data_IF_132249616013
#
_entry.id   IF_132249616013
#
_cell.length_a   1.000
_cell.length_b   1.000
_cell.length_c   1.000
_cell.angle_alpha   90.00
_cell.angle_beta   90.00
_cell.angle_gamma   90.00
#
_symmetry.space_group_name_H-M   'P 1'
#
loop_
_entity.id
_entity.type
_entity.pdbx_description
1 polymer ?
#
# COMPACT_ATOMS: atom_id res chain seq x y z
N UNK A 1 -35.54 36.43 13.12
CA UNK A 1 -34.02 36.00 12.84
C UNK A 1 -33.74 37.01 12.02
N UNK A 2 -32.47 37.10 12.43
CA UNK A 2 -31.78 38.48 11.13
C UNK A 2 -30.67 38.09 11.08
N UNK A 3 -30.16 38.45 9.86
CA UNK A 3 -28.77 38.08 9.64
C UNK A 3 -28.00 39.30 9.21
N UNK A 4 -26.68 39.79 9.44
CA UNK A 4 -26.51 41.23 9.13
C UNK A 4 -24.49 40.96 9.15
N UNK A 5 -24.21 41.56 8.77
CA UNK A 5 -22.54 41.95 8.77
C UNK A 5 -22.28 41.72 10.55
N UNK A 6 -21.25 41.01 10.50
CA UNK A 6 -20.56 41.18 12.17
C UNK A 6 -19.64 42.19 12.07
N UNK A 7 -19.61 43.10 13.07
CA UNK A 7 -19.30 44.16 13.53
C UNK A 7 -18.26 43.78 14.61
N UNK A 8 -17.13 44.73 15.28
CA UNK A 8 -16.26 44.53 16.44
C UNK A 8 -17.26 44.08 17.97
N UNK A 9 -17.97 44.61 17.50
CA UNK A 9 -19.05 44.25 18.98
C UNK A 9 -19.37 42.70 19.11
N UNK A 10 -19.40 42.59 17.89
CA UNK A 10 -19.89 40.64 18.02
C UNK A 10 -18.98 39.55 18.44
N UNK A 11 -17.50 40.35 18.41
CA UNK A 11 -16.06 39.36 18.72
C UNK A 11 -16.74 38.28 19.84
N UNK A 12 -16.87 39.01 21.36
CA UNK A 12 -17.07 37.89 22.03
C UNK A 12 -18.48 37.29 22.32
N UNK A 13 -19.06 37.47 21.30
CA UNK A 13 -20.56 36.38 20.82
C UNK A 13 -19.88 35.45 19.87
N UNK A 14 -19.18 35.64 18.92
CA UNK A 14 -18.47 34.69 18.01
C UNK A 14 -17.27 34.20 18.53
N UNK A 15 -17.09 34.55 19.66
CA UNK A 15 -15.55 33.58 20.27
C UNK A 15 -16.52 32.56 20.71
N UNK A 16 -17.40 32.77 21.49
CA UNK A 16 -18.05 31.97 22.55
C UNK A 16 -18.22 30.85 21.43
N UNK A 17 -18.81 31.13 20.24
CA UNK A 17 -19.53 30.13 19.21
C UNK A 17 -18.33 29.32 18.95
N UNK A 18 -17.27 29.80 18.23
CA UNK A 18 -16.05 29.37 17.27
C UNK A 18 -15.54 27.96 18.89
N UNK A 19 -15.39 28.76 20.04
CA UNK A 19 -15.05 27.82 21.32
C UNK A 19 -15.77 26.11 21.23
N UNK A 20 -17.52 26.49 20.99
CA UNK A 20 -18.13 25.52 20.81
C UNK A 20 -17.82 24.52 19.66
N UNK A 21 -17.54 24.83 18.43
CA UNK A 21 -17.70 24.77 16.86
C UNK A 21 -15.95 23.90 17.35
N UNK A 22 -14.64 24.38 18.13
CA UNK A 22 -13.70 23.45 17.92
C UNK A 22 -14.19 22.44 19.50
N UNK A 23 -14.80 22.48 20.60
CA UNK A 23 -14.88 21.41 21.22
C UNK A 23 -15.85 20.44 20.12
N UNK A 24 -16.54 21.00 19.03
CA UNK A 24 -17.92 19.52 18.63
C UNK A 24 -16.66 19.21 17.68
N UNK A 25 -15.27 19.68 17.09
CA UNK A 25 -14.80 19.41 15.94
C UNK A 25 -13.40 19.33 16.21
N UNK A 26 -12.87 18.88 17.39
CA UNK A 26 -10.94 19.28 17.58
C UNK A 26 -10.24 19.44 16.41
N UNK A 27 -9.77 20.27 16.24
CA UNK A 27 -8.40 20.00 15.63
C UNK A 27 -7.48 18.96 15.75
N UNK A 28 -6.71 18.44 14.48
CA UNK A 28 -5.91 17.64 14.95
C UNK A 28 -4.82 17.40 16.05
N UNK A 29 -4.50 16.90 17.20
CA UNK A 29 -3.78 17.34 18.09
C UNK A 29 -2.10 17.70 17.65
N UNK A 30 -1.69 17.83 16.64
CA UNK A 30 -0.22 17.93 16.02
C UNK A 30 -0.42 19.94 15.66
N UNK A 31 -1.16 19.96 15.40
CA UNK A 31 -1.71 21.60 15.14
C UNK A 31 -1.85 22.73 16.53
N UNK A 32 -1.49 22.04 17.46
CA UNK A 32 -1.75 22.92 18.89
C UNK A 32 -2.90 23.09 19.54
N UNK A 33 -2.97 23.72 20.04
CA UNK A 33 -4.57 24.94 20.79
C UNK A 33 -4.66 25.29 19.69
N UNK A 34 -5.89 25.63 19.21
CA UNK A 34 -6.42 26.69 18.37
C UNK A 34 -6.32 28.07 18.93
N UNK A 35 -5.57 28.53 17.79
CA UNK A 35 -5.71 30.20 18.68
C UNK A 35 -7.85 30.74 18.54
N UNK A 36 -7.71 31.67 19.16
CA UNK A 36 -8.64 32.96 19.25
C UNK A 36 -8.90 33.15 17.98
N UNK A 37 -10.35 32.96 17.58
CA UNK A 37 -10.62 33.48 16.26
C UNK A 37 -10.48 35.07 15.71
N UNK A 38 -9.61 35.90 15.01
CA UNK A 38 -9.30 36.81 14.92
C UNK A 38 -10.84 37.27 13.34
N UNK A 39 -11.90 38.13 13.56
CA UNK A 39 -12.98 38.24 12.34
C UNK A 39 -12.03 38.93 11.32
N UNK A 40 -11.06 39.05 11.44
CA UNK A 40 -10.31 39.93 9.94
C UNK A 40 -9.20 39.22 9.71
N UNK A 41 -8.89 38.31 10.13
CA UNK A 41 -7.68 37.56 9.58
C UNK A 41 -7.92 37.29 8.19
N UNK A 42 -7.02 36.75 7.30
CA UNK A 42 -6.81 36.60 6.00
C UNK A 42 -8.26 36.95 5.16
N UNK A 43 -8.19 38.59 5.06
CA UNK A 43 -9.22 38.67 4.18
C UNK A 43 -10.59 38.26 3.96
N UNK A 44 -11.42 37.71 5.37
CA UNK A 44 -12.48 37.24 5.64
C UNK A 44 -13.63 38.37 5.62
N UNK A 45 -14.48 38.43 5.56
CA UNK A 45 -15.88 38.81 5.96
C UNK A 45 -16.75 38.01 6.63
N UNK A 46 -17.20 38.50 7.84
CA UNK A 46 -17.81 37.66 8.59
C UNK A 46 -19.39 38.09 8.90
N UNK A 47 -20.79 37.28 9.40
CA UNK A 47 -21.89 37.65 9.10
C UNK A 47 -22.56 36.70 9.92
N UNK A 48 -23.52 37.19 11.08
CA UNK A 48 -23.65 37.01 12.52
C UNK A 48 -25.12 36.23 12.03
N UNK A 49 -25.77 35.51 13.02
CA UNK A 49 -27.22 35.10 12.79
C UNK A 49 -27.81 35.50 14.06
N UNK A 50 -28.43 36.11 14.30
CA UNK A 50 -29.76 36.75 15.53
C UNK A 50 -30.64 35.77 15.69
N UNK A 51 -31.05 35.43 16.81
CA UNK A 51 -32.64 35.25 17.22
C UNK A 51 -32.82 35.57 19.34
N UNK A 52 -33.96 35.80 19.27
CA UNK A 52 -34.25 36.23 20.83
C UNK A 52 -33.23 37.06 21.01
N UNK A 53 -32.56 38.30 20.01
CA UNK A 53 -31.92 39.17 20.94
C UNK A 53 -30.30 38.57 20.83
N UNK A 54 -29.95 38.27 20.60
CA UNK A 54 -28.26 37.40 20.23
C UNK A 54 -27.83 36.65 19.42
N UNK A 55 -26.38 36.43 19.16
CA UNK A 55 -26.01 36.24 18.43
C UNK A 55 -26.20 34.86 18.26
N UNK A 56 -26.74 33.78 17.59
CA UNK A 56 -26.45 32.31 17.80
C UNK A 56 -25.97 31.33 16.54
N UNK A 57 -25.36 32.03 15.77
CA UNK A 57 -24.70 31.23 14.34
C UNK A 57 -23.84 32.34 14.12
N UNK A 58 -22.23 32.06 13.06
CA UNK A 58 -21.68 32.74 12.20
C UNK A 58 -21.61 32.27 11.17
N UNK A 59 -20.90 33.36 10.26
CA UNK A 59 -19.99 32.57 9.37
C UNK A 59 -18.79 33.73 8.58
N UNK A 60 -17.96 32.80 8.36
CA UNK A 60 -16.63 33.50 7.84
C UNK A 60 -16.60 32.95 6.58
N UNK A 61 -16.46 34.08 5.10
CA UNK A 61 -16.14 33.79 3.48
C UNK A 61 -15.57 34.96 3.23
N UNK A 62 -14.26 34.39 2.16
CA UNK A 62 -13.75 35.23 1.64
C UNK A 62 -13.92 35.07 -0.06
N UNK A 63 -13.42 36.03 -0.82
CA UNK A 63 -13.39 35.78 -2.35
C UNK A 63 -11.42 34.81 -2.58
N UNK A 64 -12.05 34.10 -3.66
CA UNK A 64 -10.84 33.47 -4.35
C UNK A 64 -10.73 32.99 -5.59
N UNK A 65 -9.69 34.28 -6.49
CA UNK A 65 -10.23 34.07 -8.01
C UNK A 65 -11.81 34.59 -8.33
N UNK A 66 -12.45 33.79 -9.03
CA UNK A 66 -13.79 33.65 -9.56
C UNK A 66 -14.94 32.76 -8.46
N UNK A 67 -14.16 32.60 -7.02
CA UNK A 67 -15.18 31.68 -6.55
C UNK A 67 -15.62 32.47 -4.95
N UNK A 68 -15.84 31.52 -4.03
CA UNK A 68 -16.31 32.19 -2.76
C UNK A 68 -16.16 31.09 -2.19
N UNK A 69 -14.81 31.45 -0.68
CA UNK A 69 -15.16 30.23 0.06
C UNK A 69 -14.96 30.67 1.73
N UNK A 70 -16.11 29.63 1.61
CA UNK A 70 -16.62 29.71 2.97
C UNK A 70 -15.39 29.35 3.98
N UNK A 71 -14.97 29.81 4.84
CA UNK A 71 -13.93 29.80 5.79
C UNK A 71 -14.73 28.90 7.33
N UNK A 72 -15.80 29.46 7.10
CA UNK A 72 -16.49 28.99 8.72
C UNK A 72 -17.65 28.86 8.95
N UNK A 73 -18.37 27.90 9.22
CA UNK A 73 -20.00 28.28 9.46
C UNK A 73 -20.19 27.41 10.83
N UNK A 74 -20.88 27.93 11.83
CA UNK A 74 -21.42 27.24 12.90
C UNK A 74 -22.69 27.83 13.24
N UNK A 75 -23.56 26.94 13.37
CA UNK A 75 -25.08 27.20 14.21
C UNK A 75 -24.86 26.56 15.59
N UNK A 76 -24.91 27.53 16.53
CA UNK A 76 -25.54 26.90 17.75
C UNK A 76 -26.16 25.55 18.35
N UNK A 77 -26.49 24.31 18.82
CA UNK A 77 -26.90 23.71 18.68
C UNK A 77 -28.29 23.30 18.75
N UNK A 78 -28.12 24.35 20.05
CA UNK A 78 -30.21 24.68 20.50
C UNK A 78 -30.96 25.19 19.31
N UNK A 79 -29.70 26.04 18.11
CA UNK A 79 -30.64 26.64 17.13
C UNK A 79 -30.55 26.25 15.69
N UNK A 80 -30.16 24.63 16.04
CA UNK A 80 -29.51 24.11 14.41
C UNK A 80 -31.38 23.43 13.87
N UNK A 81 -31.57 23.26 12.60
CA UNK A 81 -32.10 22.80 11.86
C UNK A 81 -33.58 23.10 11.71
N UNK A 82 -33.14 25.26 11.86
CA UNK A 82 -34.29 25.81 11.35
C UNK A 82 -33.47 27.11 10.34
N UNK A 83 -32.79 26.19 9.33
CA UNK A 83 -32.51 26.85 7.76
C UNK A 83 -31.25 28.23 8.03
N UNK A 84 -31.08 28.53 9.29
CA UNK A 84 -29.53 29.47 9.55
C UNK A 84 -28.21 29.35 8.75
N UNK A 85 -27.85 28.15 9.12
CA UNK A 85 -26.70 27.57 8.15
C UNK A 85 -27.03 28.32 6.40
N UNK A 86 -27.86 27.68 5.91
CA UNK A 86 -28.26 28.19 4.57
C UNK A 86 -28.52 29.01 4.54
N UNK A 87 -29.16 30.17 5.35
CA UNK A 87 -29.38 31.67 5.10
C UNK A 87 -28.03 32.43 5.49
N UNK A 88 -26.77 32.29 5.85
CA UNK A 88 -25.83 32.34 5.96
C UNK A 88 -25.13 32.38 4.95
N UNK A 89 -24.98 31.07 4.24
CA UNK A 89 -24.22 30.92 2.87
C UNK A 89 -25.13 31.98 2.24
N UNK A 90 -26.51 32.48 2.15
CA UNK A 90 -27.13 32.91 0.97
C UNK A 90 -26.63 34.36 1.33
N UNK A 91 -26.08 34.55 2.56
CA UNK A 91 -26.07 36.36 3.04
C UNK A 91 -24.09 36.47 2.14
N UNK A 92 -23.64 35.51 2.41
CA UNK A 92 -22.09 35.52 2.32
C UNK A 92 -21.93 35.67 0.26
N UNK A 93 -22.81 34.65 -0.09
CA UNK A 93 -23.05 35.18 -1.69
C UNK A 93 -23.56 36.38 -2.28
N UNK A 94 -24.27 36.97 -1.37
CA UNK A 94 -25.02 38.08 -1.74
C UNK A 94 -23.65 39.22 -1.63
N UNK A 95 -22.37 39.14 -0.99
CA UNK A 95 -21.26 40.25 -1.35
C UNK A 95 -20.91 39.96 -2.22
N UNK A 96 -20.48 38.81 -2.95
CA UNK A 96 -19.69 38.37 -4.28
C UNK A 96 -21.03 38.01 -5.09
N UNK A 97 -21.33 38.62 -6.22
CA UNK A 97 -22.90 38.15 -7.01
C UNK A 97 -22.12 37.49 -8.14
N UNK A 98 -20.95 38.15 -8.62
CA UNK A 98 -20.02 37.67 -9.76
C UNK A 98 -19.63 36.13 -9.37
N UNK A 99 -19.59 36.07 -8.19
CA UNK A 99 -18.76 34.65 -7.53
C UNK A 99 -19.58 33.28 -8.74
N UNK A 100 -18.77 32.59 -9.30
CA UNK A 100 -19.46 30.98 -10.08
C UNK A 100 -19.41 30.25 -9.61
N UNK A 101 -18.84 30.42 -8.20
CA UNK A 101 -17.94 29.20 -7.44
C UNK A 101 -18.54 29.17 -5.71
N UNK A 102 -18.45 28.33 -5.23
CA UNK A 102 -18.68 28.30 -3.84
C UNK A 102 -18.08 27.27 -3.44
N UNK A 103 -16.97 27.20 -2.68
CA UNK A 103 -15.96 26.54 -2.16
C UNK A 103 -15.90 26.35 -0.56
N UNK A 104 -15.70 25.01 -0.07
CA UNK A 104 -15.40 24.97 1.82
C UNK A 104 -14.74 23.53 1.64
N UNK A 105 -14.27 23.46 3.20
CA UNK A 105 -13.89 22.29 3.81
C UNK A 105 -14.99 21.70 4.78
N UNK A 106 -15.15 20.79 4.32
CA UNK A 106 -16.30 20.31 5.73
C UNK A 106 -15.83 19.40 6.24
N UNK A 107 -16.10 19.03 7.99
CA UNK A 107 -15.85 18.10 9.26
C UNK A 107 -16.47 17.10 8.24
N UNK A 108 -16.82 15.61 8.49
CA UNK A 108 -17.69 14.15 8.30
C UNK A 108 -18.85 14.47 8.59
N UNK A 109 -19.11 15.07 10.10
CA UNK A 109 -20.56 14.88 10.35
C UNK A 109 -21.43 15.92 9.71
N UNK A 110 -20.68 17.40 8.88
CA UNK A 110 -21.61 18.33 7.99
C UNK A 110 -21.76 17.82 6.98
N UNK A 111 -21.11 16.92 6.51
CA UNK A 111 -21.69 16.35 4.78
C UNK A 111 -22.72 15.82 4.60
N UNK A 112 -23.37 15.03 5.14
CA UNK A 112 -24.97 15.59 4.90
C UNK A 112 -26.20 16.74 4.99
N UNK A 113 -25.44 17.77 5.36
CA UNK A 113 -25.84 19.06 5.45
C UNK A 113 -25.62 19.89 3.97
N UNK A 114 -24.35 19.87 3.53
CA UNK A 114 -23.67 20.41 2.11
C UNK A 114 -24.36 19.63 1.11
N UNK A 115 -24.05 18.34 1.01
CA UNK A 115 -24.84 17.22 0.36
C UNK A 115 -26.29 17.86 -0.33
N UNK A 116 -26.93 17.74 0.74
CA UNK A 116 -28.47 18.52 0.52
C UNK A 116 -28.61 19.78 0.07
N UNK A 117 -27.56 20.34 -0.27
CA UNK A 117 -27.22 22.04 -1.08
C UNK A 117 -26.93 21.56 -2.04
N UNK A 118 -26.25 20.47 -2.49
CA UNK A 118 -25.96 19.97 -3.69
C UNK A 118 -24.73 20.63 -3.85
N UNK A 119 -23.75 20.94 -3.03
CA UNK A 119 -22.40 20.49 -2.92
C UNK A 119 -21.59 19.08 -3.34
N UNK A 120 -20.74 19.17 -4.39
CA UNK A 120 -19.90 18.10 -4.70
C UNK A 120 -18.47 17.77 -4.13
N UNK A 121 -18.15 16.52 -3.78
CA UNK A 121 -16.64 16.44 -3.23
C UNK A 121 -15.48 16.57 -4.60
N UNK A 122 -15.03 17.62 -4.25
CA UNK A 122 -13.94 18.05 -5.17
C UNK A 122 -12.68 17.38 -5.17
N UNK A 123 -12.48 17.63 -4.10
CA UNK A 123 -11.09 16.96 -3.19
C UNK A 123 -11.24 16.44 -1.89
N UNK A 124 -9.92 15.47 -1.06
CA UNK A 124 -9.56 15.02 0.49
C UNK A 124 -8.81 15.44 0.62
N UNK A 125 -8.65 15.66 2.02
CA UNK A 125 -7.76 16.05 2.80
C UNK A 125 -6.81 14.50 3.05
N UNK A 126 -6.32 13.99 3.54
CA UNK A 126 -5.39 12.78 3.40
C UNK A 126 -4.30 13.09 4.49
N UNK A 127 -4.54 12.39 5.85
CA UNK A 127 -3.48 12.57 7.20
C UNK A 127 -3.08 11.21 7.27
N UNK A 128 -1.55 11.57 7.31
CA UNK A 128 -0.62 10.39 8.29
C UNK A 128 0.26 11.13 9.01
N UNK A 129 1.06 10.30 9.86
CA UNK A 129 2.30 10.64 10.42
C UNK A 129 3.47 10.68 9.86
N UNK A 130 4.36 11.70 9.51
CA UNK A 130 5.49 11.64 8.44
C UNK A 130 6.07 10.58 9.48
N UNK A 131 6.44 10.20 10.35
CA UNK A 131 7.92 8.87 10.55
C UNK A 131 7.07 7.63 9.57
N UNK A 132 5.93 7.62 9.71
CA UNK A 132 4.95 6.59 8.94
C UNK A 132 5.15 6.69 7.98
N UNK A 133 4.99 7.31 7.46
CA UNK A 133 5.57 7.66 5.67
C UNK A 133 6.76 7.66 5.42
N UNK A 134 8.07 7.95 6.05
CA UNK A 134 9.09 8.08 6.11
C UNK A 134 9.41 6.57 5.74
N UNK A 135 9.46 5.86 6.95
CA UNK A 135 9.35 4.42 7.46
C UNK A 135 8.75 3.06 5.90
N UNK A 136 7.77 3.42 5.07
CA UNK A 136 6.57 3.29 3.73
C UNK A 136 8.22 3.75 2.84
N UNK A 137 8.13 4.98 2.28
CA UNK A 137 9.25 5.10 1.40
C UNK A 137 10.45 4.38 1.42
N UNK A 138 11.08 4.67 2.49
CA UNK A 138 12.33 3.68 2.79
C UNK A 138 12.38 2.46 2.24
N UNK A 139 11.03 1.61 2.41
CA UNK A 139 10.75 0.47 1.83
C UNK A 139 10.21 0.25 0.51
N UNK A 140 10.82 1.39 -0.17
CA UNK A 140 10.66 1.83 -1.97
C UNK A 140 11.98 1.62 -2.05
N UNK A 141 13.24 1.77 -1.48
CA UNK A 141 14.72 1.85 -1.96
C UNK A 141 15.50 0.16 -1.88
N UNK A 142 14.30 -0.44 -1.70
CA UNK A 142 15.07 -2.09 -1.93
C UNK A 142 15.19 -2.32 -2.93
N UNK A 143 16.17 -3.17 -3.16
CA UNK A 143 16.84 -3.55 -4.51
C UNK A 143 16.15 -4.59 -5.64
N UNK A 144 16.52 -4.56 -6.57
CA UNK A 144 15.80 -5.64 -7.06
C UNK A 144 15.66 -6.91 -6.75
N UNK A 145 14.44 -7.17 -6.78
CA UNK A 145 13.98 -8.48 -6.82
C UNK A 145 13.61 -9.62 -7.97
N UNK A 146 14.12 -10.52 -8.04
CA UNK A 146 13.82 -11.41 -8.81
C UNK A 146 13.69 -13.25 -8.40
N UNK A 147 12.72 -14.20 -9.14
CA UNK A 147 12.97 -15.19 -9.00
C UNK A 147 12.61 -16.27 -10.20
N UNK A 148 12.50 -17.25 -9.69
CA UNK A 148 12.24 -18.31 -10.60
C UNK A 148 11.69 -19.70 -10.08
N UNK A 149 11.13 -20.74 -10.74
CA UNK A 149 10.32 -21.87 -10.34
C UNK A 149 10.94 -22.88 -10.57
N UNK A 150 11.26 -24.06 -10.42
CA UNK A 150 11.96 -25.09 -11.09
C UNK A 150 11.08 -26.07 -10.48
N UNK A 151 10.06 -26.94 -11.50
CA UNK A 151 9.14 -28.20 -11.59
C UNK A 151 9.91 -29.00 -11.97
N UNK A 152 9.85 -30.42 -11.13
CA UNK A 152 10.77 -31.63 -11.14
C UNK A 152 10.21 -32.52 -12.34
N UNK A 153 10.07 -32.56 -13.55
CA UNK A 153 9.40 -32.98 -14.20
C UNK A 153 10.06 -32.49 -15.99
N UNK A 154 10.04 -33.44 -16.48
CA UNK A 154 10.09 -33.07 -17.69
C UNK A 154 9.09 -33.25 -19.24
N UNK A 155 7.86 -33.42 -18.77
CA UNK A 155 6.63 -32.73 -19.94
C UNK A 155 6.60 -31.68 -19.33
N UNK A 156 7.41 -30.91 -20.76
CA UNK A 156 7.78 -29.08 -20.11
C UNK A 156 6.39 -28.49 -20.76
N UNK A 157 5.27 -29.51 -21.77
CA UNK A 157 3.62 -29.08 -22.43
C UNK A 157 2.77 -29.02 -21.32
N UNK A 158 2.91 -29.77 -20.48
CA UNK A 158 2.05 -29.60 -19.40
C UNK A 158 2.41 -28.94 -18.12
N UNK A 159 3.58 -27.71 -18.10
CA UNK A 159 3.80 -27.28 -17.41
C UNK A 159 3.03 -25.91 -18.23
N UNK A 160 3.57 -25.91 -19.52
CA UNK A 160 3.12 -24.90 -19.71
C UNK A 160 1.38 -24.86 -19.39
N UNK A 161 1.00 -25.58 -20.35
CA UNK A 161 -0.83 -25.59 -19.59
C UNK A 161 -1.18 -25.16 -18.38
N UNK A 162 -0.01 -25.64 -17.46
CA UNK A 162 -0.63 -25.06 -15.87
C UNK A 162 -0.14 -23.50 -15.87
N UNK A 163 0.62 -23.04 -16.83
CA UNK A 163 1.29 -21.51 -16.61
C UNK A 163 0.12 -21.14 -17.11
N UNK A 164 -0.32 -21.46 -18.38
CA UNK A 164 -1.20 -20.48 -18.92
C UNK A 164 -2.71 -20.71 -18.29
N UNK A 165 -3.06 -21.79 -17.39
CA UNK A 165 -4.16 -21.32 -16.52
C UNK A 165 -3.90 -21.22 -15.43
N UNK A 166 -3.13 -20.45 -15.20
CA UNK A 166 -2.70 -20.22 -13.32
C UNK A 166 -2.63 -18.29 -13.54
N UNK A 167 -1.60 -18.17 -14.41
CA UNK A 167 -1.00 -16.79 -14.38
C UNK A 167 -1.53 -16.02 -14.91
N UNK A 168 -2.97 -16.28 -15.63
CA UNK A 168 -4.10 -14.89 -15.20
C UNK A 168 -4.52 -14.72 -14.29
N UNK A 169 -4.56 -15.33 -13.42
CA UNK A 169 -5.26 -15.27 -12.13
C UNK A 169 -4.37 -14.55 -11.17
N UNK A 170 -3.55 -14.44 -11.27
CA UNK A 170 -2.26 -13.31 -10.20
C UNK A 170 -2.90 -12.54 -10.17
N UNK A 171 -3.20 -11.60 -9.07
CA UNK A 171 -3.09 -9.87 -8.83
C UNK A 171 -1.75 -9.65 -9.72
N UNK A 172 -1.80 -8.19 -9.75
CA UNK A 172 -0.40 -7.57 -10.85
C UNK A 172 -0.48 -7.48 -12.02
N UNK A 173 -1.05 -8.85 -12.63
CA UNK A 173 -1.39 -8.44 -13.86
C UNK A 173 0.01 -8.70 -14.68
N UNK A 174 0.53 -9.61 -15.13
CA UNK A 174 1.55 -10.43 -15.96
C UNK A 174 1.60 -10.09 -16.99
N UNK A 175 3.15 -9.84 -17.61
CA UNK A 175 3.29 -9.01 -18.94
C UNK A 175 3.59 -10.24 -19.72
N UNK A 176 3.95 -11.47 -19.29
CA UNK A 176 4.31 -12.85 -20.03
C UNK A 176 5.20 -13.68 -18.50
N UNK A 177 5.22 -15.02 -19.45
CA UNK A 177 5.54 -15.95 -18.11
C UNK A 177 6.29 -16.70 -19.82
N UNK A 178 7.78 -17.44 -19.30
CA UNK A 178 8.54 -18.20 -19.93
C UNK A 178 8.66 -19.42 -19.41
N UNK A 179 8.83 -20.43 -20.20
CA UNK A 179 8.88 -21.64 -19.84
C UNK A 179 10.18 -22.76 -20.65
N UNK A 180 11.01 -22.51 -19.72
CA UNK A 180 12.47 -23.21 -20.21
C UNK A 180 12.20 -24.80 -20.24
N UNK A 181 12.90 -25.25 -21.58
CA UNK A 181 13.06 -26.64 -22.03
C UNK A 181 13.48 -27.56 -20.40
N UNK A 182 13.54 -29.33 -20.36
CA UNK A 182 13.85 -29.49 -19.04
C UNK A 182 15.31 -29.45 -18.96
N UNK A 183 16.31 -29.62 -17.75
CA UNK A 183 17.44 -29.85 -17.62
C UNK A 183 17.84 -30.18 -16.11
N UNK A 184 18.47 -31.24 -15.99
CA UNK A 184 18.85 -31.92 -15.00
C UNK A 184 17.46 -32.42 -14.16
N UNK A 185 16.09 -32.58 -14.92
CA UNK A 185 14.88 -32.76 -14.55
C UNK A 185 14.34 -32.05 -14.55
N UNK A 186 14.49 -30.67 -14.62
CA UNK A 186 13.98 -29.95 -14.07
C UNK A 186 13.52 -28.63 -15.13
N UNK A 187 12.22 -28.14 -14.87
CA UNK A 187 11.36 -27.69 -16.08
C UNK A 187 11.25 -26.05 -15.50
N UNK A 188 12.33 -24.77 -15.46
CA UNK A 188 12.35 -23.20 -14.79
C UNK A 188 11.21 -22.54 -15.60
N UNK A 189 10.60 -22.17 -14.80
CA UNK A 189 9.36 -21.01 -15.43
C UNK A 189 9.63 -19.65 -14.42
N UNK A 190 9.37 -18.67 -15.06
CA UNK A 190 10.05 -17.36 -15.19
C UNK A 190 8.71 -16.47 -15.38
N UNK A 191 8.50 -15.28 -14.63
CA UNK A 191 6.89 -14.75 -14.70
C UNK A 191 7.11 -13.35 -14.01
N UNK A 192 6.82 -12.51 -14.90
CA UNK A 192 7.15 -10.95 -15.06
C UNK A 192 6.62 -10.29 -13.25
N UNK A 193 5.40 -10.81 -12.94
CA UNK A 193 4.74 -10.29 -11.68
C UNK A 193 5.43 -11.21 -10.86
N UNK A 194 6.00 -12.49 -10.47
CA UNK A 194 6.82 -13.37 -9.59
C UNK A 194 7.95 -12.76 -9.29
N UNK A 195 8.75 -11.81 -10.68
CA UNK A 195 9.75 -11.25 -10.09
C UNK A 195 9.94 -9.95 -9.38
N UNK A 196 8.64 -9.62 -9.62
CA UNK A 196 8.17 -8.03 -8.69
C UNK A 196 7.47 -8.15 -7.39
N UNK A 197 6.76 -9.50 -7.25
CA UNK A 197 6.34 -9.92 -5.81
C UNK A 197 6.29 -11.05 -5.58
N UNK A 198 7.80 -11.26 -3.88
CA UNK A 198 7.49 -13.03 -3.99
C UNK A 198 6.40 -13.55 -3.30
N UNK A 199 5.46 -13.17 -2.80
CA UNK A 199 4.00 -13.46 -2.42
C UNK A 199 3.22 -14.37 -3.93
N UNK A 200 3.67 -13.69 -5.09
CA UNK A 200 3.12 -14.33 -6.33
C UNK A 200 4.10 -15.80 -6.73
N UNK A 201 5.26 -15.60 -6.37
CA UNK A 201 6.08 -16.19 -6.80
C UNK A 201 6.24 -17.21 -6.21
N UNK A 202 5.68 -17.37 -4.93
CA UNK A 202 4.75 -18.69 -4.11
C UNK A 202 3.75 -19.42 -4.25
N UNK A 203 2.87 -18.71 -4.46
CA UNK A 203 1.35 -18.70 -5.28
C UNK A 203 1.43 -19.86 -6.46
N UNK A 204 2.15 -19.33 -7.29
CA UNK A 204 2.17 -19.61 -8.50
C UNK A 204 3.26 -20.84 -8.53
N UNK A 205 3.93 -21.10 -7.62
CA UNK A 205 4.85 -22.42 -7.37
C UNK A 205 4.15 -23.43 -6.54
N UNK A 206 3.08 -22.77 -5.35
CA UNK A 206 2.34 -23.80 -4.68
C UNK A 206 1.33 -24.23 -5.93
N UNK A 207 0.59 -23.99 -6.43
CA UNK A 207 -0.62 -24.25 -7.79
C UNK A 207 0.05 -25.50 -8.78
N UNK A 208 1.85 -24.74 -8.86
CA UNK A 208 2.39 -26.03 -9.88
C UNK A 208 2.43 -27.00 -9.44
N UNK A 209 3.17 -26.96 -7.86
CA UNK A 209 3.02 -28.56 -7.41
C UNK A 209 1.86 -29.46 -7.35
N UNK A 210 0.69 -28.01 -7.17
CA UNK A 210 -0.18 -28.90 -6.86
C UNK A 210 -1.15 -29.66 -8.19
N UNK A 211 -0.92 -29.03 -9.22
CA UNK A 211 -1.46 -29.15 -10.41
C UNK A 211 -0.32 -30.67 -11.17
N UNK A 212 1.09 -30.44 -10.66
CA UNK A 212 1.61 -31.48 -11.31
C UNK A 212 1.71 -32.64 -10.91
N UNK A 213 1.59 -32.47 -9.13
CA UNK A 213 1.48 -33.69 -8.18
C UNK A 213 3.18 -33.74 -7.91
N UNK A 214 3.99 -32.68 -7.93
CA UNK A 214 5.63 -33.05 -8.24
C UNK A 214 6.17 -32.41 -7.38
N UNK A 215 7.23 -32.24 -7.01
CA UNK A 215 8.18 -31.52 -6.28
C UNK A 215 8.54 -29.75 -7.25
N UNK A 216 8.29 -28.93 -6.54
CA UNK A 216 8.36 -28.07 -6.86
C UNK A 216 9.37 -26.71 -6.49
N UNK A 217 10.53 -26.36 -6.07
CA UNK A 217 11.30 -25.65 -5.95
C UNK A 217 11.13 -24.22 -6.60
N UNK A 218 10.61 -23.32 -5.25
CA UNK A 218 10.66 -21.59 -5.79
C UNK A 218 11.71 -20.94 -5.25
N UNK A 219 12.34 -20.26 -6.22
CA UNK A 219 13.90 -19.70 -6.02
C UNK A 219 13.99 -17.76 -6.10
N UNK A 220 14.01 -17.46 -5.08
CA UNK A 220 14.35 -15.87 -5.30
C UNK A 220 15.75 -15.32 -4.25
N UNK A 221 16.17 -13.92 -5.46
CA UNK A 221 16.48 -12.97 -4.44
C UNK A 221 15.48 -11.80 -4.36
N UNK A 222 15.35 -11.52 -2.87
CA UNK A 222 13.95 -10.31 -2.10
C UNK A 222 14.66 -9.38 -2.19
N UNK A 223 14.64 -8.39 -2.76
CA UNK A 223 15.18 -6.40 -2.26
C UNK A 223 16.89 -6.56 -2.80
N UNK A 224 17.18 -7.03 -3.62
CA UNK A 224 18.60 -7.47 -3.60
C UNK A 224 19.94 -7.80 -2.36
N UNK A 225 18.63 -8.21 -1.46
CA UNK A 225 18.79 -8.19 0.21
C UNK A 225 19.31 -9.29 1.07
N UNK A 226 18.18 -10.57 0.51
CA UNK A 226 18.00 -11.43 1.14
C UNK A 226 17.83 -12.72 -0.31
N UNK A 227 18.26 -14.03 -0.38
CA UNK A 227 17.63 -15.88 -0.70
C UNK A 227 16.51 -16.12 -0.10
N UNK A 228 15.96 -16.44 -0.47
CA UNK A 228 14.87 -17.35 -0.05
C UNK A 228 14.51 -18.10 -1.07
N UNK A 229 14.55 -19.73 -0.48
CA UNK A 229 13.99 -20.67 -1.47
C UNK A 229 12.79 -21.17 -0.29
N UNK A 230 11.64 -21.60 -1.23
CA UNK A 230 10.36 -22.64 -0.82
C UNK A 230 10.46 -23.78 -1.85
N UNK A 231 10.56 -25.06 -0.78
CA UNK A 231 10.30 -26.22 -1.53
C UNK A 231 9.13 -26.62 -1.39
N UNK A 232 8.54 -27.80 -2.38
CA UNK A 232 7.00 -27.92 -2.58
C UNK A 232 6.92 -29.69 -2.91
N UNK A 233 6.16 -30.06 -2.06
CA UNK A 233 5.95 -31.43 -2.58
C UNK A 233 3.90 -31.75 -2.14
N UNK A 234 3.50 -31.84 -3.72
CA UNK A 234 2.11 -31.65 -3.94
C UNK A 234 1.59 -30.41 -3.56
N UNK A 235 2.07 -29.13 -3.99
CA UNK A 235 1.54 -27.98 -3.15
C UNK A 235 1.54 -27.40 -1.78
N UNK A 236 2.42 -28.57 -1.25
CA UNK A 236 2.67 -28.39 0.34
C UNK A 236 3.93 -28.04 0.40
N UNK A 237 4.46 -27.03 1.38
CA UNK A 237 5.83 -26.75 2.02
C UNK A 237 5.95 -27.67 2.98
N UNK A 238 7.39 -27.98 2.25
CA UNK A 238 8.00 -29.51 2.85
C UNK A 238 9.40 -28.47 3.36
N UNK A 239 9.93 -27.79 2.98
CA UNK A 239 10.81 -26.61 3.73
C UNK A 239 10.99 -25.43 3.09
N UNK A 240 11.49 -24.65 3.93
CA UNK A 240 11.51 -22.89 3.62
C UNK A 240 12.76 -22.34 4.10
N UNK A 241 13.54 -21.57 3.45
CA UNK A 241 14.84 -21.10 3.71
C UNK A 241 14.71 -19.42 3.78
N UNK A 242 15.22 -18.73 4.44
CA UNK A 242 15.30 -17.20 4.28
C UNK A 242 16.79 -17.08 4.88
N UNK A 243 17.71 -16.56 4.23
CA UNK A 243 19.45 -16.73 4.24
C UNK A 243 19.50 -15.59 5.91
N UNK A 244 18.82 -14.61 5.70
CA UNK A 244 18.29 -13.71 7.17
C UNK A 244 16.67 -13.69 7.60
N UNK A 245 16.74 -14.62 8.72
CA UNK A 245 14.98 -15.30 8.75
C UNK A 245 14.29 -13.91 9.71
N UNK A 246 14.90 -12.93 10.18
CA UNK A 246 14.44 -11.73 10.77
C UNK A 246 14.25 -10.66 9.43
N UNK A 247 14.81 -10.54 8.81
CA UNK A 247 14.87 -9.42 7.32
C UNK A 247 13.46 -8.39 7.56
N UNK A 248 12.57 -9.64 7.37
CA UNK A 248 10.95 -8.80 7.72
C UNK A 248 10.36 -8.25 8.94
N UNK A 249 11.48 -8.36 9.90
CA UNK A 249 10.82 -8.18 11.52
C UNK A 249 11.40 -9.66 12.18
N UNK A 250 10.99 -9.00 13.38
CA UNK A 250 11.19 -10.00 14.69
C UNK A 250 10.02 -11.60 14.20
N UNK A 251 11.03 -12.50 14.31
CA UNK A 251 10.18 -13.68 14.94
C UNK A 251 9.87 -14.60 15.79
N UNK A 252 9.11 -15.29 16.25
CA UNK A 252 9.15 -16.20 17.37
C UNK A 252 10.39 -17.09 17.21
N UNK A 253 10.93 -17.83 18.20
CA UNK A 253 12.44 -18.49 17.81
C UNK A 253 11.72 -19.85 16.85
N UNK A 254 10.63 -20.21 17.26
CA UNK A 254 10.41 -21.58 16.53
C UNK A 254 9.91 -21.33 14.92
N UNK A 255 9.65 -20.33 14.39
CA UNK A 255 9.82 -19.58 12.95
C UNK A 255 11.11 -19.63 12.67
N UNK A 256 12.01 -18.63 13.37
CA UNK A 256 13.50 -18.35 13.10
C UNK A 256 13.99 -19.92 12.79
N UNK A 257 13.74 -21.17 13.60
CA UNK A 257 14.68 -22.86 13.21
C UNK A 257 13.64 -22.83 11.70
N UNK A 258 12.25 -22.72 11.89
CA UNK A 258 11.70 -23.32 10.67
C UNK A 258 12.21 -22.51 8.91
N UNK A 259 13.26 -20.96 9.28
CA UNK A 259 13.21 -20.94 8.19
C UNK A 259 15.44 -21.27 7.70
N UNK A 260 15.59 -21.71 8.67
CA UNK A 260 16.65 -22.57 8.48
C UNK A 260 16.83 -23.92 7.47
N UNK A 261 17.07 -23.97 6.27
CA UNK A 261 17.06 -24.90 5.63
C UNK A 261 17.40 -26.39 5.86
N UNK A 262 16.35 -27.45 6.10
CA UNK A 262 16.57 -28.38 6.00
C UNK A 262 16.64 -29.49 5.17
N UNK A 263 18.56 -29.94 5.14
CA UNK A 263 19.63 -30.17 4.55
C UNK A 263 19.54 -31.37 4.09
N UNK A 264 18.59 -32.42 4.84
CA UNK A 264 17.89 -34.14 4.40
C UNK A 264 16.34 -33.94 3.95
N UNK A 265 15.55 -32.99 4.07
CA UNK A 265 14.66 -32.89 3.33
C UNK A 265 14.76 -32.55 1.83
N UNK A 266 15.45 -31.66 1.71
CA UNK A 266 15.91 -31.32 0.22
C UNK A 266 16.63 -32.11 -0.46
N UNK A 267 17.33 -32.93 0.41
CA UNK A 267 18.35 -33.84 -0.51
C UNK A 267 17.52 -35.16 -1.19
N UNK A 268 16.67 -35.50 -0.01
CA UNK A 268 15.26 -36.40 0.05
C UNK A 268 14.77 -36.20 -1.33
N UNK A 269 14.30 -34.77 -1.50
CA UNK A 269 13.57 -34.98 -2.73
C UNK A 269 14.09 -34.61 -3.94
N UNK A 270 15.16 -33.81 -3.51
CA UNK A 270 15.61 -33.20 -5.33
C UNK A 270 17.00 -34.51 -5.82
N UNK A 271 17.76 -35.13 -4.71
CA UNK A 271 18.71 -36.02 -5.00
C UNK A 271 20.12 -35.47 -4.86
N UNK A 272 19.74 -34.24 -4.25
CA UNK A 272 21.12 -33.17 -3.96
C UNK A 272 22.08 -34.02 -3.16
N UNK A 273 23.26 -33.08 -2.72
CA UNK A 273 24.07 -33.94 -1.61
C UNK A 273 23.99 -32.68 -0.43
N UNK A 274 23.45 -33.44 0.54
CA UNK A 274 22.90 -32.51 1.86
C UNK A 274 24.06 -31.94 2.67
N UNK A 275 25.21 -32.28 2.85
CA UNK A 275 26.74 -31.87 3.02
C UNK A 275 26.69 -30.12 1.97
N UNK A 276 26.93 -30.63 0.99
CA UNK A 276 26.91 -29.09 0.01
C UNK A 276 25.45 -28.17 0.33
N UNK A 277 24.15 -28.51 0.26
CA UNK A 277 23.01 -27.84 0.49
C UNK A 277 23.35 -27.15 1.94
N UNK A 278 23.48 -27.51 3.15
CA UNK A 278 24.30 -26.99 4.24
C UNK A 278 25.04 -25.96 4.50
N UNK A 279 26.28 -26.27 2.90
CA UNK A 279 27.73 -25.46 3.04
C UNK A 279 26.99 -24.42 1.91
N UNK A 280 25.98 -24.63 1.51
CA UNK A 280 25.58 -23.08 0.51
C UNK A 280 24.22 -22.31 0.88
N UNK A 281 23.50 -23.18 1.98
CA UNK A 281 22.60 -21.95 2.72
C UNK A 281 22.94 -21.49 3.51
N UNK A 282 23.42 -20.45 3.88
CA UNK A 282 24.73 -19.37 4.65
C UNK A 282 23.21 -18.48 5.63
N UNK A 283 23.61 -18.57 6.97
CA UNK A 283 22.61 -17.26 7.44
C UNK A 283 23.76 -16.91 7.99
N UNK A 284 23.01 -15.16 8.15
CA UNK A 284 23.75 -14.31 8.79
C UNK A 284 22.31 -13.67 9.68
N UNK A 285 23.09 -12.16 10.44
CA UNK A 285 21.97 -11.08 10.94
C UNK A 285 21.61 -9.90 10.10
N UNK A 286 22.29 -9.86 9.07
CA UNK A 286 22.40 -8.61 8.46
C UNK A 286 22.63 -8.80 7.01
N UNK A 287 22.48 -8.19 6.16
CA UNK A 287 22.59 -8.31 4.40
C UNK A 287 24.44 -8.13 4.52
N UNK A 288 25.03 -7.38 5.10
CA UNK A 288 26.39 -7.21 5.28
C UNK A 288 27.08 -8.15 5.89
N UNK A 289 26.74 -9.00 6.04
CA UNK A 289 27.38 -10.54 6.89
C UNK A 289 27.56 -11.80 5.63
N UNK A 290 26.59 -11.40 5.17
CA UNK A 290 26.28 -12.49 3.86
C UNK A 290 27.46 -12.00 2.35
N UNK A 291 27.75 -13.09 1.69
CA UNK A 291 27.62 -13.11 0.03
C UNK A 291 26.70 -12.02 -0.35
N UNK A 292 26.54 -11.54 -1.81
CA UNK A 292 25.35 -11.07 -2.07
C UNK A 292 24.59 -12.04 -1.99
N UNK A 293 22.93 -11.12 -1.98
CA UNK A 293 22.02 -12.62 -2.04
C UNK A 293 21.91 -13.53 -3.51
N UNK A 294 22.31 -12.53 -4.19
CA UNK A 294 22.29 -13.64 -5.87
C UNK A 294 23.41 -14.61 -6.00
N UNK A 295 24.69 -14.21 -5.08
CA UNK A 295 25.92 -15.01 -5.35
C UNK A 295 25.02 -16.71 -4.36
N UNK A 296 24.59 -15.88 -3.25
CA UNK A 296 24.03 -17.28 -2.16
C UNK A 296 23.22 -18.28 -3.24
N UNK A 297 22.14 -17.30 -3.83
CA UNK A 297 20.58 -17.80 -4.75
C UNK A 297 21.41 -18.98 -5.62
N UNK A 298 22.70 -18.29 -6.31
CA UNK A 298 23.75 -19.31 -7.15
C UNK A 298 24.05 -20.53 -6.70
N UNK A 299 24.76 -20.76 -5.42
CA UNK A 299 25.21 -21.80 -4.31
C UNK A 299 24.88 -22.49 -4.30
N UNK A 300 23.14 -22.11 -3.35
CA UNK A 300 21.78 -23.21 -3.27
C UNK A 300 21.56 -23.85 -4.76
N UNK A 301 21.50 -22.87 -5.54
CA UNK A 301 20.63 -23.63 -6.68
C UNK A 301 22.12 -24.63 -7.42
N UNK A 302 23.19 -24.26 -7.53
CA UNK A 302 24.12 -25.43 -8.00
C UNK A 302 24.52 -26.40 -7.10
N UNK A 303 24.11 -26.55 -5.47
CA UNK A 303 23.76 -27.65 -4.75
C UNK A 303 22.98 -28.31 -4.85
N UNK A 304 21.77 -27.81 -4.92
CA UNK A 304 20.48 -28.41 -5.23
C UNK A 304 20.44 -28.95 -6.68
N UNK A 305 21.59 -28.50 -7.93
CA UNK A 305 21.46 -29.08 -9.27
C UNK A 305 20.34 -28.31 -10.37
N UNK A 306 19.80 -27.77 -10.04
CA UNK A 306 18.98 -26.44 -10.95
C UNK A 306 19.97 -25.62 -11.22
N UNK A 307 19.67 -25.53 -12.75
CA UNK A 307 20.11 -23.95 -13.57
C UNK A 307 19.23 -23.22 -14.09
N UNK A 308 19.34 -22.35 -14.34
CA UNK A 308 18.42 -21.24 -14.58
C UNK A 308 18.30 -20.26 -13.25
N UNK A 309 18.64 -20.30 -12.32
CA UNK A 309 17.95 -19.55 -10.70
C UNK A 309 18.78 -18.66 -10.89
N UNK A 310 19.83 -17.87 -11.16
CA UNK A 310 20.68 -16.55 -11.61
C UNK A 310 19.87 -15.40 -12.06
N UNK A 311 18.47 -15.51 -12.65
CA UNK A 311 18.24 -14.33 -13.10
C UNK A 311 16.69 -14.70 -13.23
N UNK A 312 15.76 -13.22 -13.55
CA UNK A 312 14.60 -13.27 -13.37
C UNK A 312 13.68 -13.37 -14.89
N UNK A 313 12.39 -12.99 -15.16
CA UNK A 313 11.63 -12.95 -16.17
C UNK A 313 12.52 -11.92 -17.42
N UNK A 314 13.00 -10.99 -16.43
CA UNK A 314 13.23 -9.62 -17.44
C UNK A 314 14.63 -10.52 -18.23
N UNK A 315 15.53 -10.90 -17.39
CA UNK A 315 16.59 -11.24 -18.24
C UNK A 315 16.86 -12.68 -18.48
N UNK A 316 15.73 -13.55 -18.95
CA UNK A 316 15.45 -14.95 -18.84
C UNK A 316 16.37 -14.80 -20.04
N UNK A 317 17.39 -15.37 -20.67
CA UNK A 317 17.85 -15.40 -21.71
C UNK A 317 16.96 -16.59 -22.85
N UNK A 318 17.38 -16.15 -24.00
CA UNK A 318 16.09 -16.94 -24.93
C UNK A 318 17.31 -18.13 -24.98
N UNK A 319 16.59 -18.94 -24.11
CA UNK A 319 17.05 -20.55 -24.31
C UNK A 319 15.84 -21.38 -25.60
N UNK A 320 17.15 -22.03 -26.43
CA UNK A 320 16.47 -22.77 -27.56
C UNK A 320 15.70 -23.98 -27.05
N UNK A 321 14.60 -23.87 -27.26
CA UNK A 321 13.53 -24.40 -26.80
C UNK A 321 12.08 -24.47 -25.81
N UNK A 322 12.49 -22.92 -25.32
CA UNK A 322 12.02 -21.97 -24.34
C UNK A 322 10.54 -22.09 -25.09
N UNK A 323 9.38 -21.39 -24.10
CA UNK A 323 7.69 -21.35 -24.75
C UNK A 323 7.59 -20.22 -23.75
N UNK A 324 7.20 -19.19 -24.97
CA UNK A 324 6.68 -17.75 -24.45
C UNK A 324 5.32 -17.45 -24.26
N UNK A 325 5.30 -17.56 -23.08
CA UNK A 325 3.18 -17.60 -22.54
C UNK A 325 2.61 -16.10 -23.11
N UNK A 326 2.22 -15.68 -24.12
CA UNK A 326 2.27 -14.71 -23.87
C UNK A 326 1.19 -14.48 -23.30
N UNK A 327 0.69 -13.09 -23.14
CA UNK A 327 -0.94 -12.86 -21.72
C UNK A 327 -2.29 -13.19 -23.13
#
# INVERSE_FOLDING_TARGET
MTIRHATDADEPAIQLLWREFVAESPPPAYLGESDDLELGHGGTTAWVGERSGGVVAFARARPIGTAVEIVDLYVARAHRRHGLGKTLIGAALAEWPDATHVRLEAALAALPFYNRLGFQEEARRLEMPAPALRARLAQREKGESFGSIHVQTDDQGAVERAVRQFVPRLPGGSRGSIVAPPRNGWIAVYDDVCDRDPRQLRRLAKELGDRMGSVVLALAVEEAAVTRFVLFEHGKVVDEYLSIQEYYGPLPPGDVVALAANPRVVSRLTGSDAGAVRAAAVHGASPGELPAAAEVLVSIARAIGVQGAEHGWSDAPTLAGAVVVER
#
